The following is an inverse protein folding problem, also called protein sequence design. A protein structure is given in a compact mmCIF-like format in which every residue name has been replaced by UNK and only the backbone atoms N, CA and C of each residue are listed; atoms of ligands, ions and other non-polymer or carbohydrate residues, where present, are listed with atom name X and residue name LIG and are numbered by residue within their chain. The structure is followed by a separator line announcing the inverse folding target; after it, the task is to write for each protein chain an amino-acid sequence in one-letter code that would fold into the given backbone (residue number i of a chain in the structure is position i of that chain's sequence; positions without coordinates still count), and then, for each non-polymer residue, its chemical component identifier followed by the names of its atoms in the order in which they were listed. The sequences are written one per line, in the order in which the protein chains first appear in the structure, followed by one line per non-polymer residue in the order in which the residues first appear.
data_IF_171146023381
#
_entry.id   IF_171146023381
#
_cell.length_a   1.000
_cell.length_b   1.000
_cell.length_c   1.000
_cell.angle_alpha   90.00
_cell.angle_beta   90.00
_cell.angle_gamma   90.00
#
_symmetry.space_group_name_H-M   'P 1'
#
loop_
_entity.id
_entity.type
_entity.pdbx_description
1 polymer ?
#
# COMPACT_ATOMS: atom_id res chain seq x y z
N UNK A 1 1.41 -42.71 -9.34
CA UNK A 1 2.29 -40.63 -8.97
C UNK A 1 0.97 -39.87 -9.05
N UNK A 2 0.97 -38.99 -7.28
CA UNK A 2 0.01 -37.87 -7.13
C UNK A 2 0.54 -36.81 -8.15
N UNK A 3 -0.33 -36.10 -8.24
CA UNK A 3 -0.22 -34.30 -8.77
C UNK A 3 0.94 -33.92 -7.62
N UNK A 4 0.89 -34.59 -6.01
CA UNK A 4 1.58 -33.80 -5.41
C UNK A 4 3.46 -34.45 -5.59
N UNK A 5 3.27 -35.82 -6.20
CA UNK A 5 4.46 -35.95 -5.70
C UNK A 5 5.41 -35.32 -6.98
N UNK A 6 4.63 -34.89 -8.58
CA UNK A 6 4.70 -34.28 -9.36
C UNK A 6 5.05 -33.05 -9.05
N UNK A 7 3.95 -32.53 -8.58
CA UNK A 7 4.94 -31.06 -7.90
C UNK A 7 6.38 -31.00 -6.67
N UNK A 8 6.35 -32.15 -5.91
CA UNK A 8 7.19 -32.14 -5.38
C UNK A 8 8.57 -32.00 -5.92
N UNK A 9 8.37 -33.06 -6.64
CA UNK A 9 9.79 -33.74 -7.64
C UNK A 9 10.03 -32.59 -8.53
N UNK A 10 9.25 -32.03 -8.96
CA UNK A 10 10.04 -30.99 -10.38
C UNK A 10 10.31 -29.55 -9.97
N UNK A 11 9.68 -29.25 -8.53
CA UNK A 11 10.04 -27.69 -7.99
C UNK A 11 10.92 -27.73 -6.60
N UNK A 12 11.19 -28.86 -5.90
CA UNK A 12 11.67 -29.31 -4.43
C UNK A 12 12.49 -30.56 -4.18
N UNK A 13 13.87 -31.01 -4.01
CA UNK A 13 14.22 -32.07 -3.66
C UNK A 13 14.32 -32.29 -2.09
N UNK A 14 12.71 -32.67 -2.13
CA UNK A 14 11.92 -33.53 -1.03
C UNK A 14 12.90 -35.17 -1.17
N UNK A 15 12.91 -35.10 0.30
CA UNK A 15 13.03 -36.37 0.57
C UNK A 15 11.58 -37.63 0.88
N UNK A 16 11.85 -38.60 0.89
CA UNK A 16 10.39 -39.44 1.05
C UNK A 16 9.53 -39.27 2.45
N UNK A 17 10.24 -38.83 3.64
CA UNK A 17 9.83 -38.31 5.01
C UNK A 17 9.14 -36.62 4.43
N UNK A 18 9.63 -35.98 3.64
CA UNK A 18 9.09 -34.14 3.39
C UNK A 18 7.76 -34.56 2.76
N UNK A 19 8.33 -35.52 1.50
CA UNK A 19 6.71 -35.64 0.56
C UNK A 19 5.67 -36.63 1.38
N UNK A 20 5.68 -37.53 1.96
CA UNK A 20 4.77 -37.95 3.02
C UNK A 20 3.90 -37.04 3.61
N UNK A 21 5.03 -36.17 4.71
CA UNK A 21 4.37 -35.04 5.61
C UNK A 21 3.70 -33.81 4.63
N UNK A 22 3.96 -33.65 3.27
CA UNK A 22 3.48 -32.95 2.66
C UNK A 22 1.92 -32.88 2.12
N UNK A 23 2.30 -34.31 1.97
CA UNK A 23 0.81 -35.42 1.51
C UNK A 23 -0.33 -35.20 2.37
N UNK A 24 0.27 -35.77 3.71
CA UNK A 24 -0.61 -35.70 4.76
C UNK A 24 -1.28 -34.59 5.04
N UNK A 25 -0.35 -33.58 5.29
CA UNK A 25 -0.82 -32.06 5.73
C UNK A 25 -2.19 -31.38 4.89
N UNK A 26 -1.84 -32.10 3.53
CA UNK A 26 -2.54 -31.35 2.39
C UNK A 26 -3.85 -31.71 2.34
N UNK A 27 -3.64 -33.74 2.68
CA UNK A 27 -4.92 -34.23 2.88
C UNK A 27 -6.13 -34.78 4.01
N UNK A 28 -5.20 -34.28 5.11
CA UNK A 28 -5.80 -34.08 6.57
C UNK A 28 -5.60 -33.10 7.03
N UNK A 29 -7.17 -32.27 7.03
CA UNK A 29 -7.51 -31.32 7.56
C UNK A 29 -8.57 -31.22 8.84
N UNK A 30 -8.70 -30.25 9.69
CA UNK A 30 -8.45 -29.10 9.53
C UNK A 30 -7.17 -28.66 10.62
N UNK A 31 -6.63 -29.64 11.03
CA UNK A 31 -5.40 -29.65 11.94
C UNK A 31 -3.99 -30.26 11.68
N UNK A 32 -3.10 -29.94 11.23
CA UNK A 32 -1.80 -30.56 11.41
C UNK A 32 -0.89 -30.39 11.92
N UNK A 33 -0.02 -30.90 12.48
CA UNK A 33 0.86 -30.82 12.99
C UNK A 33 2.20 -31.15 12.51
N UNK A 34 3.69 -30.70 12.09
CA UNK A 34 4.66 -31.23 11.64
C UNK A 34 5.59 -30.67 12.64
N UNK A 35 6.92 -31.89 13.10
CA UNK A 35 7.53 -31.59 13.56
C UNK A 35 8.91 -32.05 12.93
N UNK A 36 10.30 -31.49 13.44
CA UNK A 36 11.36 -32.04 12.55
C UNK A 36 12.61 -31.03 13.13
N UNK A 37 13.85 -31.57 13.06
CA UNK A 37 14.86 -31.25 14.13
C UNK A 37 15.50 -30.22 13.34
N UNK A 38 16.33 -29.28 13.89
CA UNK A 38 16.83 -28.02 13.34
C UNK A 38 17.75 -28.86 11.86
N UNK A 39 17.84 -27.46 10.98
CA UNK A 39 18.40 -28.10 9.34
C UNK A 39 17.38 -29.28 8.39
N UNK A 40 16.62 -29.36 8.93
CA UNK A 40 16.01 -30.24 8.21
C UNK A 40 15.15 -29.70 6.97
N UNK A 41 15.19 -28.35 7.06
CA UNK A 41 14.51 -27.66 5.86
C UNK A 41 12.87 -27.20 6.08
N UNK A 42 12.59 -27.28 7.30
CA UNK A 42 11.32 -26.55 7.53
C UNK A 42 10.89 -25.56 6.82
N UNK A 43 11.63 -24.62 6.86
CA UNK A 43 11.68 -23.24 6.33
C UNK A 43 11.08 -23.36 5.04
N UNK A 44 11.87 -24.55 4.28
CA UNK A 44 11.56 -24.77 2.53
C UNK A 44 9.97 -25.23 2.42
N UNK A 45 10.02 -25.98 3.10
CA UNK A 45 8.95 -27.19 3.46
C UNK A 45 7.45 -25.99 3.90
N UNK A 46 7.34 -24.74 4.26
CA UNK A 46 6.58 -24.29 5.00
C UNK A 46 6.19 -23.24 3.46
N UNK A 47 7.14 -22.76 2.94
CA UNK A 47 7.37 -22.17 1.60
C UNK A 47 6.97 -22.93 0.15
N UNK A 48 7.00 -24.26 0.11
CA UNK A 48 6.51 -24.99 -0.98
C UNK A 48 5.08 -25.05 -0.65
N UNK A 49 4.30 -25.34 0.89
CA UNK A 49 3.08 -25.66 1.40
C UNK A 49 2.84 -24.92 0.72
N UNK A 50 2.67 -23.06 1.43
CA UNK A 50 2.14 -22.04 1.04
C UNK A 50 1.57 -22.01 -0.76
N UNK A 51 2.75 -21.80 -1.15
CA UNK A 51 2.79 -21.93 -2.80
C UNK A 51 2.02 -22.95 -3.21
N UNK A 52 2.04 -24.39 -3.20
CA UNK A 52 1.46 -25.40 -3.36
C UNK A 52 -0.22 -24.89 -3.14
N UNK A 53 -0.63 -24.41 -1.85
CA UNK A 53 -1.49 -24.39 -1.49
C UNK A 53 -2.65 -23.38 -2.28
N UNK A 54 -1.33 -22.09 -2.72
CA UNK A 54 -2.37 -21.25 -3.56
C UNK A 54 -2.16 -21.65 -4.74
N UNK A 55 -1.45 -22.34 -5.64
CA UNK A 55 -1.80 -23.16 -6.85
C UNK A 55 -3.24 -24.10 -6.40
N UNK A 56 -3.77 -24.29 -5.39
CA UNK A 56 -5.14 -25.10 -5.63
C UNK A 56 -6.26 -24.37 -4.91
N UNK A 57 -5.76 -23.36 -5.37
CA UNK A 57 -7.32 -22.10 -5.14
C UNK A 57 -7.13 -21.29 -3.78
N UNK A 58 -6.28 -21.60 -2.45
CA UNK A 58 -6.50 -20.89 -1.22
C UNK A 58 -6.22 -19.12 -1.70
N UNK A 59 -6.80 -18.47 -1.10
CA UNK A 59 -7.07 -16.76 -1.55
C UNK A 59 -5.96 -16.02 -0.59
N UNK A 60 -5.91 -16.83 0.72
CA UNK A 60 -6.05 -15.72 1.93
C UNK A 60 -5.56 -16.62 2.74
N UNK A 61 -4.18 -16.50 3.28
CA UNK A 61 -2.76 -16.90 4.34
C UNK A 61 -2.46 -16.33 5.01
N UNK A 62 -2.71 -17.20 6.39
CA UNK A 62 -1.78 -16.38 7.37
C UNK A 62 -0.53 -16.88 7.82
N UNK A 63 0.39 -16.37 7.74
CA UNK A 63 1.92 -16.64 8.38
C UNK A 63 2.65 -16.23 9.61
N UNK A 64 2.92 -17.22 10.68
CA UNK A 64 2.78 -16.42 11.85
C UNK A 64 4.19 -17.04 12.63
N UNK A 65 4.86 -16.74 13.28
CA UNK A 65 5.93 -17.14 14.32
C UNK A 65 6.27 -16.34 15.49
N UNK A 66 6.82 -16.93 16.46
CA UNK A 66 7.44 -16.34 17.55
C UNK A 66 8.46 -15.31 17.80
N UNK A 67 9.03 -15.53 16.68
CA UNK A 67 10.36 -14.75 16.33
C UNK A 67 10.34 -14.13 15.24
N UNK A 68 10.98 -12.29 14.75
CA UNK A 68 10.79 -11.88 13.77
C UNK A 68 11.74 -12.80 12.82
N UNK A 69 12.80 -13.42 13.31
CA UNK A 69 13.88 -13.59 12.29
C UNK A 69 13.20 -15.38 11.40
N UNK A 70 12.41 -16.00 12.24
CA UNK A 70 11.57 -16.90 11.80
C UNK A 70 10.06 -16.43 10.88
N UNK A 71 9.72 -15.51 11.18
CA UNK A 71 8.78 -14.71 10.17
C UNK A 71 9.26 -14.24 8.84
N UNK A 72 10.47 -13.65 8.71
CA UNK A 72 10.98 -12.96 7.86
C UNK A 72 11.82 -14.15 6.97
N UNK A 73 12.42 -14.78 7.40
CA UNK A 73 12.65 -16.04 7.61
C UNK A 73 11.78 -17.08 6.03
N UNK A 74 10.65 -17.06 6.97
CA UNK A 74 9.83 -17.67 5.91
C UNK A 74 8.88 -17.00 5.14
N UNK A 75 8.75 -15.69 5.17
CA UNK A 75 8.30 -14.89 4.00
C UNK A 75 9.67 -14.79 2.89
N UNK A 76 10.74 -14.42 3.26
CA UNK A 76 11.78 -14.66 2.56
C UNK A 76 11.84 -15.76 1.30
N UNK A 77 11.45 -16.96 2.07
CA UNK A 77 11.25 -18.12 1.08
C UNK A 77 10.20 -18.10 0.53
N UNK A 78 9.05 -17.81 0.76
CA UNK A 78 7.67 -18.17 -0.29
C UNK A 78 7.82 -16.98 -1.49
N UNK A 79 8.73 -15.87 -0.89
CA UNK A 79 9.10 -14.78 -2.02
C UNK A 79 10.04 -15.69 -2.97
N UNK A 80 11.02 -16.09 -2.44
CA UNK A 80 12.14 -17.27 -3.17
C UNK A 80 11.71 -17.75 -4.61
N UNK A 81 10.76 -18.90 -3.35
CA UNK A 81 9.91 -20.16 -4.33
C UNK A 81 8.91 -19.15 -5.79
N UNK A 82 8.28 -18.18 -5.39
CA UNK A 82 7.18 -17.88 -6.60
C UNK A 82 8.07 -17.31 -7.40
N UNK A 83 9.09 -16.50 -7.31
CA UNK A 83 10.42 -15.84 -8.24
C UNK A 83 10.74 -17.09 -9.30
N UNK A 84 10.90 -18.29 -8.14
CA UNK A 84 11.68 -18.96 -9.10
C UNK A 84 11.05 -19.97 -10.22
N UNK A 85 9.31 -19.93 -9.67
CA UNK A 85 8.25 -20.45 -10.91
C UNK A 85 7.65 -19.08 -11.60
N UNK A 86 8.61 -17.66 -11.68
CA UNK A 86 8.13 -16.81 -12.92
C UNK A 86 6.55 -16.29 -12.64
N UNK A 87 6.36 -16.16 -10.96
CA UNK A 87 4.66 -16.13 -10.39
C UNK A 87 5.15 -15.07 -9.52
N UNK A 88 4.08 -14.55 -9.27
CA UNK A 88 4.00 -13.08 -8.07
C UNK A 88 3.23 -13.38 -7.02
N UNK A 89 3.18 -13.04 -6.32
CA UNK A 89 2.78 -13.14 -5.12
C UNK A 89 2.51 -12.06 -3.62
N UNK A 90 1.48 -11.56 -3.37
CA UNK A 90 0.88 -10.61 -2.75
C UNK A 90 0.86 -10.61 -1.56
N UNK A 91 2.02 -10.04 -0.88
CA UNK A 91 2.67 -10.12 0.56
C UNK A 91 2.52 -9.01 1.18
N UNK A 92 1.95 -8.87 2.60
CA UNK A 92 2.14 -8.04 3.73
C UNK A 92 2.92 -8.61 4.72
N UNK A 93 4.34 -8.14 5.17
CA UNK A 93 4.61 -7.90 6.82
C UNK A 93 4.73 -7.22 7.49
N UNK A 94 3.79 -7.84 8.33
CA UNK A 94 3.55 -6.28 10.01
C UNK A 94 4.50 -6.66 10.91
N UNK A 95 4.39 -5.59 11.08
CA UNK A 95 5.23 -5.26 12.47
C UNK A 95 6.42 -4.33 12.32
N UNK A 96 7.33 -3.81 13.23
CA UNK A 96 7.91 -2.31 13.54
C UNK A 96 9.31 -2.78 12.18
N UNK A 97 8.90 -1.67 11.39
CA UNK A 97 10.02 -1.75 10.38
C UNK A 97 11.47 -2.19 11.00
N UNK A 98 12.29 -1.86 11.92
CA UNK A 98 13.26 -2.15 12.73
C UNK A 98 13.31 -3.68 12.68
N UNK A 99 12.81 -4.60 12.61
CA UNK A 99 12.49 -6.36 12.79
C UNK A 99 12.57 -6.36 11.19
N UNK A 100 12.18 -6.33 10.50
CA UNK A 100 11.51 -6.27 9.14
C UNK A 100 13.45 -6.19 8.55
N UNK A 101 13.37 -7.21 7.87
CA UNK A 101 14.87 -7.80 6.89
C UNK A 101 14.85 -6.58 5.69
N UNK A 102 16.12 -6.48 5.33
CA UNK A 102 16.03 -5.27 3.80
C UNK A 102 15.73 -5.81 2.99
N UNK A 103 15.46 -7.44 2.44
CA UNK A 103 14.90 -8.05 1.69
C UNK A 103 13.58 -7.60 1.59
N UNK A 104 12.71 -7.50 2.68
CA UNK A 104 11.11 -7.44 2.70
C UNK A 104 10.89 -6.63 3.23
N UNK A 105 11.87 -5.35 2.99
CA UNK A 105 11.30 -3.67 3.31
C UNK A 105 10.59 -3.30 2.64
N UNK A 106 10.10 -4.01 1.09
CA UNK A 106 9.21 -3.35 -0.13
C UNK A 106 8.03 -4.16 0.07
N UNK A 107 7.58 -4.88 1.10
CA UNK A 107 6.21 -5.48 1.60
C UNK A 107 6.78 -5.01 2.91
N UNK A 108 7.00 -4.07 3.59
CA UNK A 108 6.77 -3.37 4.81
C UNK A 108 4.87 -2.90 4.66
N UNK A 109 4.58 -2.63 5.65
CA UNK A 109 3.44 -1.71 6.24
C UNK A 109 3.61 -0.32 5.66
N UNK A 110 4.61 -0.05 5.59
CA UNK A 110 4.98 1.65 5.97
C UNK A 110 5.45 1.50 4.34
N UNK A 111 6.09 1.09 3.77
CA UNK A 111 6.58 1.11 2.15
C UNK A 111 5.20 0.71 1.49
N UNK A 112 4.20 -0.62 1.89
CA UNK A 112 3.27 -0.95 0.79
C UNK A 112 2.19 0.73 0.63
N UNK A 113 2.11 1.43 2.08
CA UNK A 113 1.42 2.21 2.20
C UNK A 113 1.95 3.73 1.65
N UNK A 114 2.90 3.61 1.28
CA UNK A 114 3.73 4.59 0.75
C UNK A 114 3.45 4.66 -1.16
N UNK A 115 3.54 3.57 -1.19
CA UNK A 115 3.41 2.85 -2.33
C UNK A 115 1.98 3.18 -3.26
N UNK A 116 1.19 2.86 -2.51
CA UNK A 116 -0.24 3.40 -2.66
C UNK A 116 -1.02 4.57 -2.68
N UNK A 117 -0.15 5.38 -1.74
CA UNK A 117 -0.38 6.64 -2.14
C UNK A 117 -0.04 7.25 -2.99
N UNK A 118 1.30 7.05 -3.35
CA UNK A 118 1.90 7.32 -4.86
C UNK A 118 0.82 7.31 -6.21
N UNK A 119 0.70 5.69 -6.46
CA UNK A 119 -0.03 5.05 -7.23
C UNK A 119 -1.76 5.94 -7.15
N UNK A 120 -2.48 6.20 -6.40
CA UNK A 120 -3.50 6.51 -6.18
C UNK A 120 -3.65 8.07 -6.64
N UNK A 121 -2.26 8.61 -6.21
CA UNK A 121 -2.23 10.38 -6.54
C UNK A 121 -1.84 10.37 -7.70
N UNK A 122 -0.90 9.33 -9.02
CA UNK A 122 -1.51 9.27 -9.90
C UNK A 122 -2.31 8.79 -11.30
N UNK A 123 -3.20 8.25 -10.35
CA UNK A 123 -4.36 7.72 -10.89
C UNK A 123 -5.34 8.32 -11.10
N UNK A 124 -5.63 9.19 -9.71
CA UNK A 124 -6.20 10.19 -9.53
C UNK A 124 -6.11 11.68 -10.28
N UNK A 125 -4.76 11.51 -10.71
CA UNK A 125 -4.33 12.96 -11.58
C UNK A 125 -4.96 12.21 -13.09
N UNK A 126 -4.97 10.86 -13.37
CA UNK A 126 -4.91 10.70 -14.87
C UNK A 126 -7.27 11.13 -14.89
N UNK A 127 -7.39 10.69 -13.81
CA UNK A 127 -8.75 10.67 -13.61
C UNK A 127 -9.67 11.90 -13.56
N UNK A 128 -8.72 12.79 -13.01
CA UNK A 128 -8.96 14.39 -13.51
C UNK A 128 -8.81 14.62 -14.64
N UNK A 129 -7.62 14.62 -15.27
CA UNK A 129 -7.36 14.76 -16.70
C UNK A 129 -8.46 14.26 -17.43
N UNK A 130 -9.32 13.30 -17.42
CA UNK A 130 -9.83 12.87 -18.44
C UNK A 130 -11.31 13.16 -17.81
N UNK A 131 -12.10 13.40 -16.55
CA UNK A 131 -13.00 14.60 -16.56
C UNK A 131 -13.10 15.41 -17.47
N UNK A 132 -11.68 16.20 -16.54
CA UNK A 132 -11.81 17.53 -17.37
C UNK A 132 -11.99 17.47 -19.05
N UNK A 133 -11.26 16.80 -19.55
CA UNK A 133 -11.66 16.65 -21.16
C UNK A 133 -13.29 16.65 -21.68
N UNK A 134 -13.71 15.87 -20.76
CA UNK A 134 -14.96 15.81 -20.71
C UNK A 134 -16.15 17.10 -20.89
N UNK A 135 -15.07 17.66 -20.09
CA UNK A 135 -15.89 19.35 -19.76
C UNK A 135 -15.10 20.19 -20.71
N UNK A 136 -14.31 19.88 -21.66
CA UNK A 136 -14.05 20.53 -22.93
C UNK A 136 -12.92 22.20 -22.56
N UNK A 137 -12.23 21.57 -21.66
CA UNK A 137 -11.59 22.06 -20.77
C UNK A 137 -9.64 22.00 -21.85
N UNK A 138 -9.11 23.23 -21.86
CA UNK A 138 -7.77 23.43 -22.86
C UNK A 138 -6.79 22.51 -21.37
N UNK A 139 -6.32 21.41 -22.24
CA UNK A 139 -5.20 20.54 -21.51
C UNK A 139 -4.22 21.11 -20.32
N UNK A 140 -3.44 22.45 -20.95
CA UNK A 140 -2.81 23.10 -20.46
C UNK A 140 -3.16 23.65 -18.90
N UNK A 141 -4.39 24.57 -19.51
CA UNK A 141 -5.17 24.39 -18.06
C UNK A 141 -5.18 23.55 -17.14
N UNK A 142 -5.99 22.11 -17.55
CA UNK A 142 -5.45 21.13 -16.54
C UNK A 142 -4.70 20.66 -16.11
N UNK A 143 -3.56 20.71 -16.64
CA UNK A 143 -1.70 20.52 -16.14
C UNK A 143 -1.88 21.45 -15.37
N UNK A 144 -1.66 22.81 -15.30
CA UNK A 144 -1.49 23.89 -14.71
C UNK A 144 -1.89 24.25 -13.57
N UNK A 145 -3.22 24.07 -13.62
CA UNK A 145 -4.49 23.73 -12.33
C UNK A 145 -4.46 22.70 -11.48
N UNK A 146 -3.75 21.91 -11.60
CA UNK A 146 -3.35 20.35 -11.27
C UNK A 146 -2.15 20.68 -10.20
N UNK A 147 -1.17 21.44 -10.88
CA UNK A 147 0.12 21.73 -10.63
C UNK A 147 -0.10 23.02 -9.62
N UNK A 148 -0.77 23.62 -9.88
CA UNK A 148 -1.05 25.04 -8.58
C UNK A 148 -2.01 24.21 -7.44
N UNK A 149 -2.90 23.33 -7.30
CA UNK A 149 -3.61 22.52 -6.39
C UNK A 149 -2.41 21.75 -6.29
N UNK A 150 -2.03 21.08 -6.54
CA UNK A 150 -1.02 19.72 -5.71
C UNK A 150 0.06 20.83 -4.58
N UNK A 151 1.46 21.91 -5.67
CA UNK A 151 2.26 22.28 -5.01
C UNK A 151 1.71 23.56 -3.86
N UNK A 152 0.78 24.74 -3.83
CA UNK A 152 -0.23 25.53 -3.25
C UNK A 152 -1.43 25.04 -2.64
N UNK A 153 -2.52 24.97 -3.50
CA UNK A 153 -3.90 25.18 -3.31
C UNK A 153 -4.23 24.27 -1.83
N UNK A 154 -4.25 23.13 -1.87
CA UNK A 154 -4.28 22.31 -0.91
C UNK A 154 -2.83 22.99 0.84
N UNK A 155 -2.44 23.76 0.67
CA UNK A 155 -1.26 24.02 1.67
C UNK A 155 -1.77 25.63 1.93
N UNK A 156 -2.74 25.91 1.29
CA UNK A 156 -3.12 27.45 1.54
C UNK A 156 -3.53 27.42 3.27
N UNK A 157 -4.29 27.08 3.64
CA UNK A 157 -4.96 26.65 4.63
C UNK A 157 -4.65 26.15 5.95
N UNK A 158 -3.37 25.88 5.94
CA UNK A 158 -1.92 25.03 6.58
C UNK A 158 -0.84 26.36 6.86
N UNK A 159 -0.79 26.70 5.76
CA UNK A 159 0.11 28.03 5.57
C UNK A 159 -0.83 29.54 6.65
N UNK A 160 -2.16 29.26 6.76
CA UNK A 160 -2.60 30.39 6.94
C UNK A 160 -2.83 30.57 8.55
N UNK A 161 -3.54 29.28 8.69
CA UNK A 161 -3.44 29.26 10.56
C UNK A 161 -2.51 29.22 11.32
N UNK A 162 -0.93 28.67 10.62
CA UNK A 162 0.66 28.78 11.40
C UNK A 162 1.37 30.39 11.40
N UNK A 163 0.66 31.17 11.87
CA UNK A 163 1.53 32.17 11.90
C UNK A 163 3.43 32.32 12.24
N UNK A 164 3.79 30.76 12.39
CA UNK A 164 5.38 30.84 13.20
C UNK A 164 5.63 30.08 12.37
N UNK A 165 5.41 29.54 10.80
CA UNK A 165 6.15 28.92 10.14
C UNK A 165 7.23 29.42 9.28
N UNK A 166 7.81 28.95 9.98
CA UNK A 166 9.55 29.20 9.17
C UNK A 166 9.58 29.14 8.20
N UNK A 167 8.78 28.43 7.34
CA UNK A 167 8.82 27.94 5.67
C UNK A 167 8.14 28.96 5.31
N UNK A 168 7.48 30.22 5.47
CA UNK A 168 6.47 31.03 5.15
C UNK A 168 6.86 31.73 3.62
N UNK A 169 7.86 32.61 4.46
CA UNK A 169 8.31 33.31 2.98
C UNK A 169 9.23 32.63 2.11
N UNK A 170 9.55 31.53 2.10
CA UNK A 170 9.99 30.17 1.40
C UNK A 170 8.79 30.07 0.42
N UNK A 171 7.90 29.78 0.68
CA UNK A 171 6.47 29.04 0.73
C UNK A 171 5.84 30.24 -0.39
N UNK A 172 5.73 31.78 -0.21
CA UNK A 172 5.26 32.50 -0.87
C UNK A 172 5.71 33.06 -1.90
N UNK A 173 7.62 33.09 -1.86
CA UNK A 173 8.21 33.40 -3.12
C UNK A 173 7.21 32.41 -4.14
N UNK A 174 7.65 31.08 -3.95
CA UNK A 174 7.72 30.10 -4.83
C UNK A 174 6.04 29.70 -5.54
N UNK A 175 5.09 30.65 -4.78
CA UNK A 175 3.98 30.24 -5.10
C UNK A 175 4.34 31.99 -5.70
N UNK A 176 4.80 33.26 -5.85
CA UNK A 176 4.54 33.77 -6.38
C UNK A 176 5.76 33.99 -7.85
N UNK A 177 6.22 33.13 -7.39
CA UNK A 177 6.81 32.51 -8.82
C UNK A 177 6.48 31.77 -9.71
N UNK A 178 5.44 31.28 -9.28
CA UNK A 178 4.80 29.91 -9.79
C UNK A 178 3.48 31.41 -10.83
N UNK A 179 3.30 31.84 -10.06
CA UNK A 179 2.21 33.04 -10.74
C UNK A 179 3.00 33.95 -11.94
N UNK A 180 4.13 34.23 -11.75
CA UNK A 180 4.91 35.13 -12.92
C UNK A 180 5.17 34.07 -14.11
N UNK A 181 5.48 32.80 -13.69
CA UNK A 181 6.17 31.91 -14.69
C UNK A 181 4.72 31.32 -15.58
N UNK A 182 3.65 31.49 -15.00
CA UNK A 182 2.43 30.54 -16.04
C UNK A 182 1.44 31.55 -16.21
N UNK A 183 1.41 32.84 -15.68
CA UNK A 183 0.77 33.86 -15.84
C UNK A 183 1.36 35.71 -16.45
N UNK A 184 2.31 35.83 -16.43
CA UNK A 184 3.00 36.54 -16.51
C UNK A 184 2.17 37.85 -15.59
N UNK A 185 2.13 37.51 -14.44
CA UNK A 185 1.86 38.11 -13.29
C UNK A 185 2.42 38.05 -12.03
N UNK A 186 2.96 39.15 -11.51
CA UNK A 186 3.58 39.36 -9.88
C UNK A 186 2.74 39.14 -9.10
N UNK A 187 2.01 38.59 -8.27
CA UNK A 187 1.02 38.80 -6.99
C UNK A 187 1.49 39.30 -6.15
N UNK A 188 1.45 39.80 -5.33
CA UNK A 188 2.42 40.24 -4.01
C UNK A 188 1.53 39.64 -2.76
N UNK A 189 1.69 38.12 -2.74
CA UNK A 189 1.32 37.16 -1.51
C UNK A 189 2.01 37.53 -0.42
N UNK A 190 0.96 37.85 0.72
CA UNK A 190 1.31 37.60 1.91
C UNK A 190 0.03 36.77 2.78
N UNK A 191 0.58 36.32 4.20
CA UNK A 191 -0.65 35.71 4.80
C UNK A 191 -2.03 36.55 4.99
N UNK A 192 -2.20 37.87 4.78
CA UNK A 192 -3.71 38.41 5.04
C UNK A 192 -4.42 38.39 4.08
N UNK A 193 -3.47 37.79 2.34
CA UNK A 193 -4.30 37.91 1.33
C UNK A 193 -4.24 35.87 0.98
N UNK A 194 -3.81 34.93 1.56
CA UNK A 194 -3.54 33.85 0.98
C UNK A 194 -5.30 33.27 0.75
N UNK A 195 -6.11 34.21 1.34
CA UNK A 195 -7.18 33.40 1.20
C UNK A 195 -8.34 33.41 -0.30
N UNK A 196 -7.70 34.76 -0.86
CA UNK A 196 -8.03 34.84 -2.30
C UNK A 196 -6.95 34.41 -3.32
N UNK A 197 -6.32 33.50 -2.82
CA UNK A 197 -5.45 32.68 -4.09
C UNK A 197 -6.05 32.29 -4.90
N UNK A 198 -6.79 31.25 -4.46
CA UNK A 198 -7.42 30.24 -5.53
C UNK A 198 -8.57 30.74 -6.50
N UNK A 199 -9.31 32.27 -5.94
CA UNK A 199 -9.89 32.93 -6.93
C UNK A 199 -9.09 33.50 -7.45
N UNK A 200 -7.59 34.03 -7.08
CA UNK A 200 -6.89 34.81 -8.12
C UNK A 200 -6.24 34.02 -9.12
N UNK A 201 -5.96 32.94 -8.46
CA UNK A 201 -5.51 31.87 -9.61
C UNK A 201 -6.38 31.36 -11.09
N UNK A 202 -7.45 31.10 -10.74
CA UNK A 202 -8.71 31.03 -10.90
C UNK A 202 -9.12 31.98 -12.55
N UNK A 203 -9.22 33.35 -11.92
CA UNK A 203 -9.44 34.40 -12.89
C UNK A 203 -8.33 34.31 -13.47
N UNK A 204 -7.11 34.41 -13.10
CA UNK A 204 -5.75 34.45 -14.28
C UNK A 204 -6.02 33.45 -15.02
N UNK A 205 -6.20 32.10 -14.82
CA UNK A 205 -6.74 30.92 -15.46
C UNK A 205 -7.73 31.06 -16.56
N UNK A 206 -8.53 31.72 -16.31
CA UNK A 206 -9.55 31.78 -17.39
C UNK A 206 -9.48 32.39 -18.68
N UNK A 207 -9.10 34.02 -18.08
CA UNK A 207 -8.49 34.54 -18.93
C UNK A 207 -7.29 34.24 -20.03
N UNK A 208 -6.33 33.37 -19.28
CA UNK A 208 -5.22 33.40 -19.91
C UNK A 208 -5.47 31.99 -21.18
N UNK A 209 -6.26 31.37 -20.58
CA UNK A 209 -6.71 29.73 -21.60
C UNK A 209 -7.76 29.99 -22.19
N UNK A 210 -8.54 31.26 -22.30
CA UNK A 210 -9.95 32.07 -23.16
C UNK A 210 -10.96 30.70 -22.51
N UNK A 211 -11.09 30.65 -21.55
CA UNK A 211 -12.17 29.90 -21.06
C UNK A 211 -13.71 30.33 -20.79
N UNK A 212 -14.56 30.02 -22.06
CA UNK A 212 -15.72 30.84 -22.11
C UNK A 212 -16.92 30.34 -21.25
N UNK A 213 -16.82 29.79 -20.31
CA UNK A 213 -17.43 28.67 -19.58
C UNK A 213 -17.28 28.88 -17.94
N UNK A 214 -17.49 29.84 -17.25
CA UNK A 214 -17.41 29.37 -15.74
C UNK A 214 -17.53 28.05 -15.04
N UNK A 215 -18.83 27.84 -15.64
CA UNK A 215 -19.43 26.56 -15.29
C UNK A 215 -18.81 25.44 -15.01
N UNK A 216 -17.60 25.55 -16.77
CA UNK A 216 -17.22 23.94 -16.66
C UNK A 216 -15.74 24.13 -15.97
N UNK A 217 -14.88 25.16 -14.88
CA UNK A 217 -14.57 25.54 -14.12
C UNK A 217 -14.80 25.39 -12.92
N UNK A 218 -16.20 25.73 -12.94
CA UNK A 218 -16.52 25.08 -11.37
C UNK A 218 -17.17 23.61 -11.34
N UNK A 219 -17.62 23.28 -12.08
CA UNK A 219 -17.41 21.70 -11.94
C UNK A 219 -16.20 20.98 -12.21
N UNK A 220 -15.47 21.39 -12.98
CA UNK A 220 -13.62 21.19 -12.29
C UNK A 220 -13.00 20.98 -11.41
N UNK A 221 -13.32 22.40 -10.75
CA UNK A 221 -12.74 22.49 -9.49
C UNK A 221 -13.88 21.37 -8.50
N UNK A 222 -15.03 21.25 -8.28
CA UNK A 222 -15.64 20.39 -7.60
C UNK A 222 -14.96 19.03 -8.05
N UNK A 223 -14.68 18.40 -9.77
CA UNK A 223 -13.99 16.81 -9.62
C UNK A 223 -12.99 16.91 -9.14
N UNK A 224 -11.66 18.28 -9.02
CA UNK A 224 -10.83 18.06 -8.18
C UNK A 224 -10.48 17.91 -6.47
N UNK A 225 -11.99 18.83 -5.99
CA UNK A 225 -12.13 18.54 -4.58
C UNK A 225 -12.38 17.51 -4.02
N UNK A 226 -13.68 17.01 -4.93
CA UNK A 226 -13.92 15.71 -4.42
C UNK A 226 -12.72 14.46 -4.08
N UNK A 227 -12.06 14.34 -5.53
CA UNK A 227 -10.45 13.76 -5.81
C UNK A 227 -9.96 13.83 -4.95
N UNK A 228 -9.85 14.99 -4.23
CA UNK A 228 -8.34 15.31 -3.27
C UNK A 228 -8.87 15.19 -1.76
N UNK A 229 -10.53 15.42 -1.37
CA UNK A 229 -10.78 14.81 -0.38
C UNK A 229 -10.92 13.55 -0.20
N UNK A 230 -11.19 12.61 -1.41
CA UNK A 230 -11.19 11.08 -1.20
C UNK A 230 -9.66 10.81 -0.53
N UNK A 231 -8.70 11.11 -1.47
CA UNK A 231 -7.09 10.86 -0.78
C UNK A 231 -7.16 11.52 0.27
N UNK A 232 -7.39 12.16 0.99
CA UNK A 232 -7.57 12.49 3.07
C UNK A 232 -7.73 11.68 3.69
N UNK A 233 -9.12 11.43 3.21
CA UNK A 233 -9.95 10.32 3.89
C UNK A 233 -9.39 8.82 3.89
N UNK A 234 -9.02 8.37 2.75
CA UNK A 234 -7.72 7.56 2.89
C UNK A 234 -6.70 7.37 3.53
N UNK A 235 -6.12 8.54 3.53
CA UNK A 235 -4.92 8.91 4.36
C UNK A 235 -5.10 9.02 5.91
N UNK A 236 -6.04 9.26 5.96
CA UNK A 236 -5.98 9.79 7.47
C UNK A 236 -6.32 8.78 8.42
N UNK A 237 -6.93 7.89 7.97
CA UNK A 237 -7.26 6.68 8.85
C UNK A 237 -5.99 5.87 8.89
N UNK A 238 -4.90 6.04 9.44
CA UNK A 238 -3.72 4.64 9.82
C UNK A 238 -4.61 3.54 10.04
N UNK A 239 -5.26 3.16 10.55
CA UNK A 239 -5.70 1.95 10.69
C UNK A 239 -6.79 1.06 9.63
N UNK A 240 -7.46 2.07 9.10
CA UNK A 240 -8.94 1.69 7.74
C UNK A 240 -7.88 1.38 6.52
N UNK A 241 -6.36 1.72 6.73
CA UNK A 241 -5.82 1.57 5.28
C UNK A 241 -4.87 0.44 5.80
N UNK A 242 -4.54 0.49 7.01
CA UNK A 242 -4.09 -0.75 7.19
C UNK A 242 -5.03 -2.26 7.13
N UNK A 243 -6.25 -2.16 7.88
CA UNK A 243 -7.55 -3.02 7.07
C UNK A 243 -7.21 -3.51 6.07
N UNK A 244 -7.33 -2.34 5.34
CA UNK A 244 -7.25 -2.65 3.79
C UNK A 244 -6.43 -3.50 3.27
N UNK A 245 -4.94 -3.30 3.63
CA UNK A 245 -3.83 -3.66 2.97
C UNK A 245 -3.81 -5.47 3.78
N UNK A 246 -4.27 -5.12 4.61
CA UNK A 246 -4.42 -7.08 5.34
C UNK A 246 -5.43 -7.65 4.54
N UNK A 247 -6.90 -6.97 3.98
CA UNK A 247 -7.78 -7.60 3.06
C UNK A 247 -7.44 -8.19 1.75
N UNK A 248 -6.40 -7.07 1.37
CA UNK A 248 -5.70 -7.19 0.17
C UNK A 248 -4.81 -8.19 -0.16
N UNK A 249 -3.94 -8.45 0.59
CA UNK A 249 -2.82 -9.98 0.80
C UNK A 249 -3.29 -10.82 0.78
N UNK A 250 -2.95 -11.63 -0.18
CA UNK A 250 -2.85 -13.37 -0.47
C UNK A 250 -2.27 -13.77 0.57
N UNK A 251 -0.71 -13.16 1.34
CA UNK A 251 -0.05 -14.18 2.12
C UNK A 251 0.16 -13.00 3.23
N UNK A 252 -0.81 -12.56 4.44
CA UNK A 252 -0.38 -11.81 5.47
C UNK A 252 0.78 -12.63 6.55
N UNK A 253 1.80 -12.04 6.74
CA UNK A 253 3.24 -12.26 7.71
C UNK A 253 3.77 -11.06 8.74
N UNK A 254 3.27 -12.06 10.18
CA UNK A 254 3.77 -11.35 11.38
C UNK A 254 4.45 -12.55 12.46
N UNK A 255 4.66 -11.36 13.49
CA UNK A 255 4.65 -12.36 14.70
C UNK A 255 3.36 -12.49 15.33
N UNK A 256 3.14 -13.95 16.48
CA UNK A 256 2.07 -13.98 17.08
C UNK A 256 1.44 -12.72 17.12
N UNK A 257 2.35 -12.27 18.35
CA UNK A 257 1.80 -11.18 19.31
C UNK A 257 1.63 -9.66 18.51
N UNK A 258 2.40 -9.43 17.49
CA UNK A 258 2.44 -8.63 16.57
C UNK A 258 1.46 -8.28 15.48
N UNK A 259 0.84 -9.40 14.99
CA UNK A 259 -0.85 -9.18 14.53
C UNK A 259 -2.02 -9.49 15.11
N UNK A 260 -1.94 -9.66 16.65
CA UNK A 260 -3.07 -9.98 17.74
C UNK A 260 -3.06 -7.94 17.88
N UNK A 261 -2.61 -7.08 17.03
CA UNK A 261 -2.92 -5.66 17.30
C UNK A 261 -4.03 -5.30 16.43
N UNK A 262 -5.34 -4.88 17.04
CA UNK A 262 -6.64 -5.05 16.72
C UNK A 262 -6.59 -3.91 15.57
N UNK A 263 -5.73 -3.05 15.18
CA UNK A 263 -5.92 -1.56 14.38
C UNK A 263 -5.29 -2.57 12.97
N UNK A 264 -5.26 -3.74 13.16
CA UNK A 264 -4.44 -4.45 11.74
C UNK A 264 -5.70 -5.50 11.38
N UNK A 265 -6.76 -5.30 12.20
CA UNK A 265 -8.04 -6.17 11.66
C UNK A 265 -7.63 -7.64 10.93
N UNK A 266 -6.53 -8.67 11.64
CA UNK A 266 -6.36 -9.44 10.94
C UNK A 266 -7.19 -10.70 11.37
N UNK A 267 -7.66 -10.59 12.64
CA UNK A 267 -8.85 -11.56 13.48
C UNK A 267 -10.14 -11.50 12.82
N UNK A 268 -10.52 -10.17 11.74
CA UNK A 268 -11.79 -9.89 11.05
C UNK A 268 -11.36 -10.35 9.74
N UNK A 269 -10.60 -11.24 9.63
CA UNK A 269 -10.21 -11.98 8.11
C UNK A 269 -10.44 -13.38 8.20
N UNK A 270 -10.85 -14.26 7.43
CA UNK A 270 -11.09 -15.62 6.84
C UNK A 270 -9.60 -15.96 6.10
N UNK A 271 -9.28 -17.29 6.68
CA UNK A 271 -8.00 -17.48 6.44
C UNK A 271 -8.25 -18.79 5.42
N UNK A 272 -8.07 -19.37 4.10
CA UNK A 272 -8.28 -20.66 3.61
C UNK A 272 -7.02 -21.79 4.56
N UNK A 273 -5.55 -20.56 5.39
CA UNK A 273 -4.29 -21.55 5.97
C UNK A 273 -4.12 -20.60 6.49
N UNK A 274 -3.72 -21.21 7.90
CA UNK A 274 -2.50 -20.61 8.94
C UNK A 274 -1.82 -21.73 9.37
N UNK A 275 -0.35 -21.18 8.79
CA UNK A 275 0.81 -21.24 9.19
C UNK A 275 1.48 -20.56 9.80
N UNK A 276 2.10 -21.62 11.21
CA UNK A 276 2.52 -21.20 12.47
C UNK A 276 2.99 -21.62 12.55
N UNK A 277 4.92 -21.36 12.29
CA UNK A 277 6.17 -21.38 12.71
C UNK A 277 6.86 -21.42 13.97
N UNK A 278 7.57 -22.76 14.66
CA UNK A 278 8.14 -22.28 15.75
C UNK A 278 6.87 -22.56 16.80
N UNK A 279 5.85 -23.38 16.71
CA UNK A 279 4.42 -23.13 17.36
C UNK A 279 4.63 -23.75 18.52
N UNK A 280 6.12 -24.49 19.14
CA UNK A 280 6.47 -25.15 20.30
C UNK A 280 6.72 -23.89 21.09
N UNK A 281 7.12 -22.85 20.75
CA UNK A 281 7.39 -21.51 21.48
C UNK A 281 6.34 -20.61 22.15
N UNK A 282 5.45 -20.86 21.41
CA UNK A 282 4.31 -19.59 20.49
C UNK A 282 3.17 -20.35 22.71
N UNK A 283 2.57 -19.06 23.48
CA UNK A 283 2.13 -19.81 24.72
C UNK A 283 0.34 -19.80 23.73
N UNK A 284 -0.10 -20.90 24.76
CA UNK A 284 -1.80 -20.97 24.55
C UNK A 284 -2.84 -20.18 23.75
N UNK A 285 -2.11 -18.59 24.91
CA UNK A 285 -3.15 -17.60 24.50
C UNK A 285 -2.78 -16.83 23.19
N UNK A 286 -1.47 -17.01 22.82
CA UNK A 286 -0.89 -16.55 21.71
C UNK A 286 -1.33 -17.45 20.27
N UNK A 287 -1.87 -18.89 20.32
CA UNK A 287 -2.13 -19.64 19.43
C UNK A 287 -3.83 -19.42 18.91
N UNK A 288 -4.23 -19.24 19.97
CA UNK A 288 -6.07 -18.78 19.88
C UNK A 288 -6.68 -17.60 19.54
#
# INVERSE_FOLDING_TARGET
ETEIDLYTEKNFKFNNSQKDAFKKLHQYGPLGLLQGPPGTGKTAFIGAFIHYSILKGSKKILLVSQSHEAVNNAAEKVREIFRKQNESVSIIRLGDEEHISDSLADISEDALQKNYRELFRAEIKQRIILAAKNLSLPIEFIETSLDFELSFGRNIDTYQKNENNKNLNNWLEKLSNFFIKHFDHKVPFDQSNLNDTHTTFYKLAEHKFQIDSPLHIEKYRDIVNISFEWIAVMSSSKSQFQNFLVKTRTVVCGTCVGIARLHYGVNENIYDLVVIDEASRASSSELA
#
